data_IF_333169252541
#
_entry.id   IF_333169252541
#
_cell.length_a   1.000
_cell.length_b   1.000
_cell.length_c   1.000
_cell.angle_alpha   90.00
_cell.angle_beta   90.00
_cell.angle_gamma   90.00
#
_symmetry.space_group_name_H-M   'P 1'
#
loop_
_entity.id
_entity.type
_entity.pdbx_description
1 polymer ?
#
# COMPACT_ATOMS: atom_id res chain seq x y z
N UNK A 1 15.08 -35.32 -55.27
CA UNK A 1 16.15 -35.53 -54.61
C UNK A 1 16.21 -33.58 -54.50
N UNK A 2 16.17 -33.36 -52.65
CA UNK A 2 17.15 -31.66 -52.76
C UNK A 2 16.08 -30.64 -53.23
N UNK A 3 15.63 -29.77 -52.13
CA UNK A 3 16.50 -29.68 -50.85
C UNK A 3 15.82 -28.19 -49.98
N UNK A 4 15.42 -28.23 -48.69
CA UNK A 4 15.88 -26.67 -48.15
C UNK A 4 15.36 -25.96 -47.87
N UNK A 5 14.31 -25.60 -47.49
CA UNK A 5 14.45 -24.17 -45.73
C UNK A 5 13.53 -23.17 -46.50
N UNK A 6 12.44 -23.05 -46.06
CA UNK A 6 11.47 -21.61 -45.85
C UNK A 6 10.72 -21.82 -44.65
N UNK A 7 11.33 -22.52 -43.49
CA UNK A 7 10.29 -22.96 -42.31
C UNK A 7 11.27 -22.00 -41.32
N UNK A 8 12.12 -20.98 -41.58
CA UNK A 8 12.55 -20.08 -40.56
C UNK A 8 12.47 -19.03 -41.00
N UNK A 9 11.51 -17.98 -40.64
CA UNK A 9 11.91 -17.16 -39.54
C UNK A 9 10.59 -16.13 -38.73
N UNK A 10 9.66 -16.59 -38.54
CA UNK A 10 8.33 -15.70 -37.59
C UNK A 10 8.37 -16.19 -35.89
N UNK A 11 9.49 -15.87 -35.35
CA UNK A 11 9.65 -16.01 -34.25
C UNK A 11 8.86 -14.63 -33.94
N UNK A 12 7.78 -14.32 -33.65
CA UNK A 12 7.35 -13.11 -33.28
C UNK A 12 7.13 -13.36 -31.76
N UNK A 13 7.96 -12.60 -31.45
CA UNK A 13 8.98 -12.48 -29.78
C UNK A 13 7.77 -11.62 -29.19
N UNK A 14 6.45 -12.49 -28.25
CA UNK A 14 6.00 -12.07 -27.63
C UNK A 14 6.12 -11.75 -26.37
N UNK A 15 7.24 -10.77 -26.70
CA UNK A 15 7.77 -9.72 -25.49
C UNK A 15 6.70 -9.25 -24.51
N UNK A 16 5.88 -10.06 -23.72
CA UNK A 16 4.90 -9.02 -23.10
C UNK A 16 5.74 -8.43 -21.80
N UNK A 17 6.07 -7.24 -22.01
CA UNK A 17 6.98 -6.18 -21.49
C UNK A 17 6.39 -6.48 -19.92
N UNK A 18 6.26 -7.04 -18.95
CA UNK A 18 5.79 -7.15 -17.88
C UNK A 18 5.86 -6.20 -16.98
N UNK A 19 5.78 -4.53 -17.42
CA UNK A 19 6.13 -3.59 -16.14
C UNK A 19 4.99 -3.97 -15.29
N UNK A 20 6.18 -4.20 -14.66
CA UNK A 20 5.78 -4.02 -13.11
C UNK A 20 5.86 -2.93 -12.17
N UNK A 21 4.96 -2.00 -11.89
CA UNK A 21 4.98 -0.64 -11.51
C UNK A 21 5.48 -1.31 -9.88
N UNK A 22 6.48 -1.56 -10.05
CA UNK A 22 7.49 -1.50 -8.25
C UNK A 22 8.03 0.33 -8.00
N UNK A 23 7.19 0.85 -8.42
CA UNK A 23 7.36 2.29 -8.31
C UNK A 23 7.56 2.61 -6.86
N UNK A 24 7.14 2.31 -5.81
CA UNK A 24 7.31 2.43 -4.30
C UNK A 24 8.12 1.65 -3.38
N UNK A 25 8.62 0.20 -3.82
CA UNK A 25 9.92 -0.74 -3.06
C UNK A 25 10.67 -0.42 -3.03
N UNK A 26 11.29 0.90 -4.07
CA UNK A 26 13.23 1.52 -4.23
C UNK A 26 12.96 2.26 -2.71
N UNK A 27 12.04 2.34 -1.81
CA UNK A 27 12.47 2.96 -0.69
C UNK A 27 12.53 2.06 0.42
N UNK A 28 12.08 0.97 0.69
CA UNK A 28 11.68 -0.06 1.60
C UNK A 28 13.16 -0.59 1.47
N UNK A 29 14.21 -1.16 0.78
CA UNK A 29 15.89 -1.15 1.53
C UNK A 29 16.02 -0.34 2.46
N UNK A 30 16.70 -0.87 3.88
CA UNK A 30 16.88 0.04 5.71
C UNK A 30 15.78 0.69 5.90
N UNK A 31 14.50 0.37 5.38
CA UNK A 31 13.45 0.54 6.74
C UNK A 31 13.38 -0.93 7.43
N UNK A 32 12.37 -0.18 8.72
CA UNK A 32 12.21 -1.17 9.57
C UNK A 32 10.87 -0.95 9.37
N UNK A 33 9.92 -2.69 9.36
CA UNK A 33 8.54 -2.53 9.22
C UNK A 33 8.06 -2.49 11.33
N UNK A 34 6.90 -1.60 10.87
CA UNK A 34 6.87 -0.82 12.60
C UNK A 34 5.20 -1.55 12.68
N UNK A 35 4.69 -2.07 11.81
CA UNK A 35 3.36 -2.63 11.86
C UNK A 35 2.94 -3.05 11.00
N UNK A 36 2.15 -3.79 10.62
CA UNK A 36 1.57 -4.64 9.46
C UNK A 36 0.27 -5.34 9.94
N UNK A 37 -0.74 -5.07 8.36
CA UNK A 37 -1.84 -6.20 8.38
C UNK A 37 -3.20 -5.20 7.49
N UNK A 38 -4.38 -5.42 8.56
CA UNK A 38 -5.71 -4.47 7.94
C UNK A 38 -5.17 -3.52 8.71
N UNK A 39 -5.65 -2.38 7.84
CA UNK A 39 -6.13 -1.02 8.20
C UNK A 39 -7.45 -0.92 7.94
N UNK A 40 -7.83 -0.33 9.17
CA UNK A 40 -9.04 0.36 9.13
C UNK A 40 -9.46 2.07 8.90
N UNK A 41 -10.48 2.02 8.53
CA UNK A 41 -10.72 4.23 8.40
C UNK A 41 -11.64 3.94 10.01
N UNK A 42 -11.02 4.63 10.52
CA UNK A 42 -11.95 5.16 12.40
C UNK A 42 -13.02 5.42 11.55
N UNK A 43 -14.58 5.30 12.01
CA UNK A 43 -15.82 5.71 11.94
C UNK A 43 -16.02 6.28 13.14
N UNK A 44 -16.61 7.46 12.86
CA UNK A 44 -17.23 8.12 14.31
C UNK A 44 -18.24 7.02 14.83
N UNK A 45 -18.39 6.10 16.32
CA UNK A 45 -19.39 5.50 16.16
C UNK A 45 -20.84 6.06 16.12
N UNK A 46 -21.85 5.69 15.76
CA UNK A 46 -23.41 6.13 15.95
C UNK A 46 -23.69 5.99 17.37
N UNK A 47 -23.89 7.28 18.08
CA UNK A 47 -24.46 7.17 19.41
C UNK A 47 -23.57 6.62 20.36
N UNK A 48 -22.52 6.85 20.30
CA UNK A 48 -21.43 7.07 21.05
C UNK A 48 -21.32 8.24 22.30
N UNK A 49 -20.33 8.10 23.46
CA UNK A 49 -20.29 9.12 24.20
C UNK A 49 -18.97 10.35 24.14
N UNK A 50 -18.36 9.84 22.57
CA UNK A 50 -16.91 9.73 22.24
C UNK A 50 -17.17 10.99 21.41
N UNK A 51 -16.56 12.30 21.29
CA UNK A 51 -16.42 13.56 20.86
C UNK A 51 -15.50 12.99 19.70
N UNK A 52 -15.98 12.28 18.46
CA UNK A 52 -15.58 12.40 17.43
C UNK A 52 -15.11 13.57 16.73
N UNK A 53 -15.96 15.09 17.30
CA UNK A 53 -15.35 16.35 16.37
C UNK A 53 -14.12 16.62 16.37
N UNK A 54 -13.34 15.98 17.43
CA UNK A 54 -12.13 16.11 17.30
C UNK A 54 -11.11 15.34 16.75
N UNK A 55 -11.66 14.01 15.97
CA UNK A 55 -11.03 13.13 15.32
C UNK A 55 -10.32 14.02 13.85
N UNK A 56 -9.26 13.84 13.85
CA UNK A 56 -9.09 13.94 12.42
C UNK A 56 -9.84 13.52 11.05
N UNK A 57 -10.23 13.86 9.95
CA UNK A 57 -10.50 13.45 8.73
C UNK A 57 -9.43 12.48 8.10
N UNK A 58 -10.22 11.18 7.32
CA UNK A 58 -9.15 10.51 7.46
C UNK A 58 -8.09 9.96 8.20
N UNK A 59 -8.51 9.65 9.80
CA UNK A 59 -8.28 8.99 10.14
C UNK A 59 -7.99 6.91 10.29
N UNK A 60 -7.38 6.82 10.50
CA UNK A 60 -7.19 4.96 10.07
C UNK A 60 -6.30 4.42 11.38
N UNK A 61 -6.64 3.09 11.54
CA UNK A 61 -5.71 2.49 12.87
C UNK A 61 -5.24 0.57 12.02
N UNK A 62 -3.83 0.20 12.11
CA UNK A 62 -3.55 -0.92 12.63
C UNK A 62 -4.75 -1.69 12.92
N UNK A 63 -5.33 -2.29 12.53
CA UNK A 63 -6.12 -3.58 13.09
C UNK A 63 -5.21 -4.88 14.42
N UNK A 64 -5.64 -4.86 15.49
CA UNK A 64 -5.31 -4.97 16.61
C UNK A 64 -3.86 -4.46 17.38
N UNK A 65 -3.49 -3.14 16.51
CA UNK A 65 -2.45 -2.56 16.79
C UNK A 65 -3.17 -0.98 17.14
N UNK A 66 -2.09 -0.56 18.50
CA UNK A 66 -2.59 0.52 19.23
C UNK A 66 -2.06 1.87 18.45
N UNK A 67 -2.10 1.96 16.70
CA UNK A 67 -1.26 2.68 15.93
C UNK A 67 -2.20 3.03 15.17
N UNK A 68 -2.38 4.54 15.37
CA UNK A 68 -3.46 5.56 14.40
C UNK A 68 -2.82 6.88 13.76
N UNK A 69 -3.09 6.89 12.34
CA UNK A 69 -2.48 7.75 11.79
C UNK A 69 -3.13 8.39 10.72
N UNK A 70 -3.05 9.43 10.64
CA UNK A 70 -4.06 10.16 9.17
C UNK A 70 -2.71 10.32 7.80
N UNK A 71 -3.71 9.97 6.71
CA UNK A 71 -2.64 9.55 5.11
C UNK A 71 -3.39 10.23 4.29
N UNK A 72 -2.33 11.10 3.38
CA UNK A 72 -3.25 11.46 2.01
C UNK A 72 -3.55 9.96 1.14
N UNK A 73 -3.14 8.48 1.31
CA UNK A 73 -3.47 7.56 0.53
C UNK A 73 -4.41 7.05 0.82
N UNK A 74 -5.41 6.88 -0.01
CA UNK A 74 -6.70 6.67 -0.18
C UNK A 74 -6.91 4.93 -0.31
N UNK A 75 -7.20 4.61 1.43
CA UNK A 75 -7.31 3.18 1.69
C UNK A 75 -9.06 2.95 1.62
N UNK A 76 -10.26 3.75 1.23
CA UNK A 76 -11.46 3.50 1.79
C UNK A 76 -11.68 2.72 3.16
N UNK A 77 -12.94 2.09 3.44
CA UNK A 77 -12.89 1.60 4.61
C UNK A 77 -12.31 0.94 5.25
N UNK A 78 -11.20 0.08 4.32
CA UNK A 78 -10.26 -1.19 4.89
C UNK A 78 -9.25 -1.55 3.81
N UNK A 79 -8.27 -1.84 3.83
CA UNK A 79 -7.07 -2.09 3.15
C UNK A 79 -6.24 -3.25 3.89
N UNK A 80 -5.51 -3.76 2.90
CA UNK A 80 -3.79 -4.52 3.91
C UNK A 80 -3.09 -3.96 3.13
N UNK A 81 -1.82 -3.49 4.24
CA UNK A 81 -0.67 -2.82 4.39
C UNK A 81 0.08 -2.95 5.55
N UNK A 82 0.62 -1.94 5.51
CA UNK A 82 2.08 -2.09 6.08
C UNK A 82 2.78 -0.55 6.17
N UNK A 83 3.32 -0.28 7.51
CA UNK A 83 3.83 0.83 7.79
C UNK A 83 5.73 0.52 8.04
N UNK A 84 6.06 1.10 7.39
CA UNK A 84 7.77 1.16 6.96
C UNK A 84 8.18 2.93 7.73
N UNK A 85 8.72 2.60 8.85
CA UNK A 85 9.93 3.82 9.22
C UNK A 85 11.44 3.92 8.94
N UNK A 86 12.13 4.99 8.25
CA UNK A 86 12.99 4.76 8.10
C UNK A 86 13.37 6.33 8.25
N UNK A 87 14.40 6.79 8.67
CA UNK A 87 14.88 8.13 9.31
C UNK A 87 13.99 9.11 9.87
N UNK A 88 13.24 8.66 10.49
CA UNK A 88 12.21 9.25 11.47
C UNK A 88 10.80 9.68 10.43
N UNK A 89 11.09 8.91 8.89
CA UNK A 89 9.86 9.24 8.33
C UNK A 89 8.68 7.85 8.51
N UNK A 90 7.72 7.80 8.49
CA UNK A 90 6.85 6.72 8.49
C UNK A 90 5.89 6.43 7.43
N UNK A 91 6.25 5.78 5.96
CA UNK A 91 5.25 5.07 4.78
C UNK A 91 4.40 4.27 5.13
N UNK A 92 3.15 4.61 4.75
CA UNK A 92 2.17 3.65 4.77
C UNK A 92 2.42 3.06 3.03
N UNK A 93 2.28 1.70 3.04
CA UNK A 93 2.16 0.95 2.21
C UNK A 93 0.75 0.14 1.73
N UNK A 94 0.50 0.43 0.75
CA UNK A 94 -1.25 -0.90 0.89
C UNK A 94 -0.60 -1.08 -0.66
N UNK A 95 -1.45 -2.94 -0.15
CA UNK A 95 -1.11 -3.31 -1.46
C UNK A 95 -2.45 -3.71 -2.02
N UNK A 96 -2.57 -3.14 -3.58
CA UNK A 96 -3.88 -3.61 -4.27
C UNK A 96 -2.97 -4.94 -5.86
N UNK A 97 -4.24 -6.02 -5.93
CA UNK A 97 -4.29 -6.77 -6.76
C UNK A 97 -3.22 -6.71 -7.94
N UNK A 98 -2.69 -5.05 -8.01
CA UNK A 98 -1.70 -4.90 -9.23
C UNK A 98 -0.71 -4.09 -9.19
N UNK A 99 -1.17 -3.24 -7.89
CA UNK A 99 -0.35 -2.14 -7.36
C UNK A 99 -0.15 -1.78 -6.19
N UNK A 100 1.21 -0.93 -5.81
CA UNK A 100 1.65 -0.95 -4.69
C UNK A 100 1.23 0.88 -4.16
N UNK A 101 0.74 1.61 -3.69
CA UNK A 101 0.36 2.24 -3.02
C UNK A 101 1.27 3.21 -1.87
N UNK A 102 1.76 4.24 -1.92
CA UNK A 102 2.35 4.32 -0.96
C UNK A 102 2.02 6.10 -0.25
N UNK A 103 2.27 6.14 0.83
CA UNK A 103 2.28 7.85 0.78
C UNK A 103 2.87 7.95 2.55
N UNK A 104 3.24 9.40 3.11
CA UNK A 104 3.89 9.55 4.65
C UNK A 104 2.68 9.56 4.78
N UNK A 105 2.52 9.31 6.45
CA UNK A 105 1.72 9.39 7.69
C UNK A 105 1.96 10.62 8.54
N UNK A 106 1.13 11.01 8.92
CA UNK A 106 1.26 11.55 10.33
C UNK A 106 0.51 10.80 11.51
N UNK A 107 1.04 10.11 12.32
CA UNK A 107 1.11 9.61 13.73
C UNK A 107 0.24 10.24 14.42
N UNK A 108 -0.99 9.99 14.99
CA UNK A 108 -1.98 10.69 15.89
C UNK A 108 -2.12 9.94 17.09
N UNK A 109 -2.40 10.14 18.42
CA UNK A 109 -2.85 9.41 19.39
C UNK A 109 -4.48 8.80 18.89
N UNK A 110 -4.83 7.34 19.27
CA UNK A 110 -5.48 6.62 19.09
C UNK A 110 -6.84 7.31 19.85
N UNK A 111 -8.14 7.49 19.52
CA UNK A 111 -8.97 7.86 20.40
C UNK A 111 -9.29 6.70 21.51
#
# INVERSE_FOLDING_TARGET
MSFIRFCASLLISLASAQVFAFGDMRQLPGSEIVAAGEIEQMSCPLGGKDDCRSWPRDLYKVRNENICFTTNVSCGFRCEGFLAERAQVVTLYVASSYSLNSGSIKRVRCP
#
